data_IF_140281473631
#
_entry.id   IF_140281473631
#
_cell.length_a   1.000
_cell.length_b   1.000
_cell.length_c   1.000
_cell.angle_alpha   90.00
_cell.angle_beta   90.00
_cell.angle_gamma   90.00
#
_symmetry.space_group_name_H-M   'P 1'
#
loop_
_entity.id
_entity.type
_entity.pdbx_description
1 polymer ?
#
# COMPACT_ATOMS: atom_id res chain seq x y z
N UNK A 1 -49.06 -22.98 12.75
CA UNK A 1 -48.72 -22.09 12.89
C UNK A 1 -48.37 -21.57 11.28
N UNK A 2 -49.07 -20.92 10.48
CA UNK A 2 -49.24 -20.68 9.18
C UNK A 2 -47.59 -19.64 8.92
N UNK A 3 -47.18 -19.42 8.61
CA UNK A 3 -45.99 -18.75 8.32
C UNK A 3 -46.31 -18.17 6.74
N UNK A 4 -47.89 -17.19 6.88
CA UNK A 4 -47.79 -17.00 5.59
C UNK A 4 -46.76 -15.42 5.06
N UNK A 5 -45.52 -15.50 4.57
CA UNK A 5 -44.87 -14.66 4.26
C UNK A 5 -45.23 -13.74 3.16
N UNK A 6 -45.69 -12.24 3.71
CA UNK A 6 -46.43 -11.66 2.59
C UNK A 6 -45.94 -11.42 0.98
N UNK A 7 -44.63 -11.96 0.87
CA UNK A 7 -43.93 -11.99 -0.29
C UNK A 7 -43.80 -12.85 -1.13
N UNK A 8 -44.50 -14.03 -0.16
CA UNK A 8 -44.78 -15.72 -1.07
C UNK A 8 -43.06 -15.92 -1.24
N UNK A 9 -42.19 -15.73 -0.65
CA UNK A 9 -40.89 -16.27 -0.24
C UNK A 9 -41.03 -17.25 0.56
N UNK A 10 -40.49 -18.97 -0.09
CA UNK A 10 -40.52 -19.83 0.76
C UNK A 10 -38.90 -19.84 1.63
N UNK A 11 -39.00 -19.92 2.81
CA UNK A 11 -37.58 -19.59 3.16
C UNK A 11 -37.52 -21.05 3.97
N UNK A 12 -38.11 -21.78 3.61
CA UNK A 12 -37.83 -23.14 4.05
C UNK A 12 -36.99 -24.28 3.70
N UNK A 13 -35.72 -24.72 4.60
CA UNK A 13 -34.52 -25.33 4.22
C UNK A 13 -34.51 -26.54 3.54
N UNK A 14 -35.64 -26.87 3.11
CA UNK A 14 -35.79 -27.62 2.21
C UNK A 14 -35.51 -27.04 0.35
N UNK A 15 -36.67 -25.72 0.65
CA UNK A 15 -36.42 -25.12 -0.43
C UNK A 15 -34.82 -24.33 -0.94
N UNK A 16 -34.33 -24.40 0.25
CA UNK A 16 -33.12 -23.66 0.58
C UNK A 16 -32.00 -24.68 -0.22
N UNK A 17 -31.79 -25.61 -0.10
CA UNK A 17 -30.77 -26.82 -0.08
C UNK A 17 -31.31 -27.47 -1.85
N UNK A 18 -32.70 -27.26 -2.23
CA UNK A 18 -33.27 -27.42 -3.56
C UNK A 18 -32.74 -26.16 -4.64
N UNK A 19 -32.40 -24.68 -3.96
CA UNK A 19 -31.65 -23.96 -5.09
C UNK A 19 -30.10 -23.90 -5.18
N UNK A 20 -29.40 -24.13 -3.94
CA UNK A 20 -28.12 -24.80 -3.92
C UNK A 20 -27.81 -25.99 -4.43
N UNK A 21 -28.62 -26.91 -4.81
CA UNK A 21 -28.58 -28.26 -5.53
C UNK A 21 -28.41 -27.33 -7.40
N UNK A 22 -29.23 -26.05 -7.79
CA UNK A 22 -29.02 -25.63 -9.00
C UNK A 22 -28.33 -24.63 -9.28
N UNK A 23 -27.67 -24.67 -7.91
CA UNK A 23 -26.53 -23.04 -8.26
C UNK A 23 -25.20 -23.06 -8.52
N UNK A 24 -24.66 -24.74 -8.53
CA UNK A 24 -23.06 -25.15 -8.70
C UNK A 24 -23.14 -25.53 -10.21
N UNK A 25 -23.18 -24.11 -10.92
CA UNK A 25 -22.60 -23.73 -11.91
C UNK A 25 -20.67 -23.88 -11.93
N UNK A 26 -20.58 -25.22 -12.42
CA UNK A 26 -19.06 -25.40 -12.70
C UNK A 26 -17.81 -24.32 -12.29
N UNK A 27 -16.99 -24.01 -11.08
CA UNK A 27 -16.22 -23.40 -11.86
C UNK A 27 -15.35 -23.37 -13.00
N UNK A 28 -15.57 -24.13 -13.75
CA UNK A 28 -15.01 -24.10 -15.23
C UNK A 28 -15.60 -22.78 -15.92
N UNK A 29 -16.70 -22.26 -15.74
CA UNK A 29 -17.17 -21.01 -16.60
C UNK A 29 -17.78 -21.79 -18.32
N UNK A 30 -17.82 -22.46 -18.50
CA UNK A 30 -17.98 -23.61 -19.42
C UNK A 30 -20.07 -23.42 -19.53
N UNK A 31 -20.02 -23.30 -20.65
CA UNK A 31 -21.86 -23.44 -21.17
C UNK A 31 -21.66 -24.93 -21.61
N UNK A 32 -22.04 -25.65 -21.24
CA UNK A 32 -21.86 -27.57 -21.02
C UNK A 32 -23.41 -27.72 -22.14
N UNK A 33 -24.37 -26.41 -22.47
CA UNK A 33 -25.59 -26.22 -23.31
C UNK A 33 -25.15 -25.68 -24.30
N UNK A 34 -24.04 -25.11 -24.59
CA UNK A 34 -23.80 -24.05 -25.67
C UNK A 34 -23.82 -25.57 -27.66
N UNK A 35 -24.59 -25.14 -28.23
CA UNK A 35 -24.32 -26.18 -29.95
C UNK A 35 -23.21 -25.22 -30.96
N UNK A 36 -22.97 -24.00 -30.28
CA UNK A 36 -22.40 -23.50 -31.12
C UNK A 36 -21.18 -23.68 -31.49
N UNK A 37 -20.00 -23.70 -32.61
CA UNK A 37 -18.66 -24.20 -32.95
C UNK A 37 -18.10 -22.77 -32.66
N UNK A 38 -16.54 -23.67 -32.37
CA UNK A 38 -15.36 -22.23 -32.53
C UNK A 38 -15.69 -21.08 -33.16
N UNK A 39 -15.59 -20.09 -32.95
CA UNK A 39 -15.51 -18.98 -33.38
C UNK A 39 -14.16 -18.57 -34.21
N UNK A 40 -12.98 -19.04 -34.06
CA UNK A 40 -11.64 -19.42 -34.69
C UNK A 40 -11.35 -19.57 -35.71
N UNK A 41 -10.59 -18.94 -36.63
CA UNK A 41 -10.60 -19.28 -38.36
C UNK A 41 -10.00 -21.47 -38.18
N UNK A 42 -10.28 -22.03 -38.84
CA UNK A 42 -9.68 -23.51 -38.72
C UNK A 42 -10.00 -24.21 -37.86
N UNK A 43 -11.22 -24.13 -36.90
CA UNK A 43 -11.73 -25.06 -35.70
C UNK A 43 -12.94 -25.78 -35.83
N UNK A 44 -13.05 -26.31 -35.75
CA UNK A 44 -14.90 -27.37 -35.50
C UNK A 44 -15.05 -27.52 -34.22
N UNK A 45 -14.04 -27.53 -33.10
CA UNK A 45 -14.14 -27.84 -31.36
C UNK A 45 -15.51 -27.06 -31.15
N UNK A 46 -16.50 -27.61 -30.36
CA UNK A 46 -17.59 -26.76 -29.05
C UNK A 46 -17.32 -25.78 -28.68
N UNK A 47 -17.92 -24.97 -29.03
CA UNK A 47 -17.56 -23.33 -28.40
C UNK A 47 -18.25 -23.47 -26.87
N UNK A 48 -17.72 -23.84 -26.13
CA UNK A 48 -18.27 -24.05 -24.78
C UNK A 48 -17.85 -22.24 -23.40
N UNK A 49 -16.91 -21.65 -24.72
CA UNK A 49 -16.52 -20.63 -23.55
C UNK A 49 -16.75 -19.52 -24.30
N UNK A 50 -17.52 -18.25 -23.57
CA UNK A 50 -17.41 -16.96 -23.89
C UNK A 50 -16.86 -15.74 -23.61
N UNK A 51 -16.35 -14.80 -24.67
CA UNK A 51 -15.01 -14.59 -24.40
C UNK A 51 -15.68 -13.12 -24.64
N UNK A 52 -15.43 -11.89 -23.89
CA UNK A 52 -16.03 -10.08 -24.82
C UNK A 52 -15.23 -10.04 -25.46
N UNK A 53 -15.95 -9.34 -27.12
CA UNK A 53 -15.00 -8.82 -28.31
C UNK A 53 -14.03 -7.98 -27.91
N UNK A 54 -14.96 -6.67 -27.14
CA UNK A 54 -14.19 -5.27 -26.92
C UNK A 54 -14.66 -4.88 -25.45
N UNK A 55 -13.45 -4.25 -24.89
CA UNK A 55 -13.57 -3.74 -23.45
C UNK A 55 -14.45 -2.43 -23.29
N UNK A 56 -15.11 -2.36 -23.71
CA UNK A 56 -15.72 -1.30 -23.87
C UNK A 56 -17.52 -1.56 -23.71
N UNK A 57 -17.96 -3.01 -24.88
CA UNK A 57 -18.86 -3.20 -25.06
C UNK A 57 -18.82 -4.61 -24.56
N UNK A 58 -19.47 -4.87 -23.59
CA UNK A 58 -19.77 -6.14 -22.36
C UNK A 58 -21.27 -6.99 -23.62
N UNK A 59 -21.65 -6.44 -24.47
CA UNK A 59 -22.74 -7.17 -24.97
C UNK A 59 -22.42 -7.82 -26.05
N UNK A 60 -21.48 -8.02 -26.52
CA UNK A 60 -20.53 -8.76 -27.66
C UNK A 60 -19.86 -9.73 -27.40
N UNK A 61 -19.96 -10.96 -27.85
CA UNK A 61 -19.14 -12.35 -27.08
C UNK A 61 -18.50 -12.98 -28.29
N UNK A 62 -17.97 -13.35 -28.58
CA UNK A 62 -17.28 -14.87 -29.08
C UNK A 62 -16.85 -15.99 -28.34
N UNK A 63 -17.49 -16.89 -29.25
CA UNK A 63 -17.90 -18.18 -28.65
C UNK A 63 -16.69 -19.14 -29.11
N UNK A 64 -15.90 -19.58 -27.96
CA UNK A 64 -14.53 -20.44 -28.45
C UNK A 64 -14.47 -21.75 -27.67
N UNK A 65 -13.35 -22.85 -27.99
CA UNK A 65 -13.00 -23.88 -27.58
C UNK A 65 -11.86 -23.39 -26.26
N UNK A 66 -11.95 -24.83 -25.28
CA UNK A 66 -11.12 -24.24 -24.16
C UNK A 66 -10.05 -23.65 -24.46
N UNK A 67 -8.90 -23.75 -25.52
CA UNK A 67 -7.04 -24.23 -26.14
C UNK A 67 -7.51 -22.75 -26.16
N UNK A 68 -8.61 -21.93 -27.39
CA UNK A 68 -8.84 -20.59 -28.02
C UNK A 68 -8.65 -19.92 -27.40
N UNK A 69 -9.72 -19.79 -26.03
CA UNK A 69 -9.93 -18.95 -25.26
C UNK A 69 -8.83 -18.84 -24.00
N UNK A 70 -7.94 -19.66 -23.54
CA UNK A 70 -6.68 -19.19 -23.63
C UNK A 70 -6.11 -18.32 -23.92
N UNK A 71 -5.79 -19.02 -25.31
CA UNK A 71 -4.62 -17.58 -26.26
C UNK A 71 -5.30 -16.58 -26.14
N UNK A 72 -7.31 -16.02 -26.49
CA UNK A 72 -7.55 -15.31 -26.48
C UNK A 72 -7.57 -14.41 -25.30
N UNK A 73 -7.79 -14.88 -23.41
CA UNK A 73 -7.35 -14.35 -22.29
C UNK A 73 -5.62 -13.65 -22.37
N UNK A 74 -5.29 -14.68 -22.54
CA UNK A 74 -3.71 -14.79 -22.73
C UNK A 74 -3.41 -12.93 -23.59
N UNK A 75 -3.86 -12.91 -24.93
CA UNK A 75 -3.66 -11.71 -25.48
C UNK A 75 -4.55 -10.55 -25.54
N UNK A 76 -5.64 -10.86 -24.14
CA UNK A 76 -6.29 -9.81 -23.84
C UNK A 76 -5.85 -9.01 -23.19
N UNK A 77 -5.83 -7.36 -23.50
CA UNK A 77 -5.20 -6.40 -22.98
C UNK A 77 -6.74 -5.42 -22.74
N UNK A 78 -7.31 -5.25 -21.42
CA UNK A 78 -8.23 -4.57 -20.93
C UNK A 78 -7.73 -2.82 -21.53
N UNK A 79 -6.79 -2.79 -21.43
CA UNK A 79 -6.38 -1.28 -21.50
C UNK A 79 -5.74 -0.57 -23.01
N UNK A 80 -5.50 -1.92 -24.04
CA UNK A 80 -5.22 -1.94 -25.47
C UNK A 80 -6.06 -0.14 -25.95
N UNK A 81 -5.12 0.53 -26.15
CA UNK A 81 -5.64 2.00 -27.02
C UNK A 81 -6.07 2.68 -25.83
N UNK A 82 -5.62 2.85 -24.44
CA UNK A 82 -6.48 3.73 -23.92
C UNK A 82 -4.94 4.70 -23.60
N UNK A 83 -4.98 5.77 -23.52
CA UNK A 83 -3.90 6.93 -23.10
C UNK A 83 -3.38 6.74 -21.71
N UNK A 84 -1.90 7.09 -20.83
CA UNK A 84 -1.43 6.70 -19.57
C UNK A 84 -2.15 7.54 -18.47
N UNK A 85 -3.00 8.66 -18.68
CA UNK A 85 -3.90 9.52 -18.08
C UNK A 85 -5.41 8.79 -18.09
N UNK A 86 -6.17 8.26 -18.73
CA UNK A 86 -6.77 7.38 -18.60
C UNK A 86 -6.70 6.23 -17.18
N UNK A 87 -5.65 5.83 -17.93
CA UNK A 87 -5.02 4.57 -16.66
C UNK A 87 -4.96 4.84 -15.79
N UNK A 88 -4.19 6.30 -15.30
CA UNK A 88 -4.23 6.79 -13.91
C UNK A 88 -5.38 6.97 -13.52
N UNK A 89 -6.61 7.77 -14.14
CA UNK A 89 -8.12 7.92 -13.98
C UNK A 89 -8.66 7.02 -13.07
N UNK A 90 -8.71 5.62 -13.69
CA UNK A 90 -8.48 4.55 -13.80
C UNK A 90 -8.13 3.77 -12.16
N UNK A 91 -7.11 3.92 -11.94
CA UNK A 91 -6.04 4.16 -10.84
C UNK A 91 -6.97 4.74 -9.15
N UNK A 92 -6.70 6.03 -9.63
CA UNK A 92 -7.56 6.97 -8.64
C UNK A 92 -9.23 6.69 -8.34
N UNK A 93 -9.40 6.28 -9.61
CA UNK A 93 -10.99 5.78 -9.59
C UNK A 93 -11.52 4.59 -8.67
N UNK A 94 -10.57 3.91 -8.65
CA UNK A 94 -10.32 2.29 -7.87
C UNK A 94 -10.05 2.58 -6.50
N UNK A 95 -9.34 3.67 -6.07
CA UNK A 95 -8.98 3.78 -4.85
C UNK A 95 -10.25 4.49 -4.18
N UNK A 96 -10.98 4.54 -4.37
CA UNK A 96 -12.52 5.17 -4.15
C UNK A 96 -13.55 4.18 -4.39
N UNK A 97 -13.62 3.17 -5.11
CA UNK A 97 -14.70 2.38 -5.56
C UNK A 97 -15.35 2.68 -6.17
N UNK A 98 -15.08 3.52 -7.30
CA UNK A 98 -15.57 3.95 -8.12
C UNK A 98 -16.71 4.62 -8.38
N UNK A 99 -16.93 5.47 -6.88
CA UNK A 99 -17.57 6.57 -6.19
C UNK A 99 -16.28 7.57 -6.07
N UNK A 100 -17.23 8.32 -6.58
CA UNK A 100 -16.44 10.03 -6.64
C UNK A 100 -16.39 10.85 -5.41
N UNK A 101 -15.64 10.95 -4.65
CA UNK A 101 -15.55 11.54 -3.57
C UNK A 101 -15.01 13.24 -3.85
N UNK A 102 -16.03 13.81 -2.76
CA UNK A 102 -15.87 14.90 -2.90
C UNK A 102 -14.45 15.76 -1.92
N UNK A 103 -13.28 16.02 -1.61
CA UNK A 103 -12.42 16.46 -0.66
C UNK A 103 -13.58 17.10 0.14
N UNK A 104 -13.55 17.06 1.35
CA UNK A 104 -14.49 18.02 2.36
C UNK A 104 -13.95 19.54 2.69
N UNK A 105 -14.15 20.81 2.60
CA UNK A 105 -13.41 21.60 2.65
C UNK A 105 -12.74 22.10 2.03
N UNK A 106 -12.01 21.67 1.19
CA UNK A 106 -10.85 21.48 0.42
C UNK A 106 -11.29 23.12 -0.91
N UNK A 107 -12.31 23.33 -1.64
CA UNK A 107 -13.05 23.93 -2.05
C UNK A 107 -13.39 25.23 -1.50
N UNK A 108 -13.81 25.89 -0.45
CA UNK A 108 -14.35 26.78 0.45
C UNK A 108 -12.60 27.26 1.04
N UNK A 109 -11.41 26.49 1.01
CA UNK A 109 -10.14 26.50 1.67
C UNK A 109 -9.29 27.08 0.55
N UNK A 110 -9.47 26.62 -0.60
CA UNK A 110 -8.71 27.01 -1.77
C UNK A 110 -9.29 28.57 -2.59
N UNK A 111 -10.56 28.58 -2.10
CA UNK A 111 -11.21 30.04 -2.47
C UNK A 111 -10.41 31.09 -1.50
N UNK A 112 -10.11 30.71 -0.27
CA UNK A 112 -9.62 31.58 0.50
C UNK A 112 -7.74 31.93 0.37
N UNK A 113 -7.43 30.66 0.39
CA UNK A 113 -5.67 31.18 -0.37
C UNK A 113 -5.67 31.43 -1.38
N UNK A 114 -6.57 31.68 -2.26
CA UNK A 114 -6.80 32.00 -3.60
C UNK A 114 -7.32 33.80 -3.61
N UNK A 115 -7.75 33.52 -2.19
CA UNK A 115 -7.94 35.39 -1.99
C UNK A 115 -6.57 35.95 -1.64
N UNK A 116 -6.20 35.06 -1.20
CA UNK A 116 -4.45 36.10 -0.48
C UNK A 116 -3.70 36.03 -1.44
N UNK A 117 -4.14 35.48 -2.87
CA UNK A 117 -3.14 35.32 -4.29
C UNK A 117 -2.00 34.03 -4.16
N UNK A 118 -1.96 33.00 -3.46
CA UNK A 118 -1.56 31.97 -2.86
C UNK A 118 -1.97 30.54 -3.77
N UNK A 119 -1.38 29.73 -4.54
CA UNK A 119 -2.13 29.00 -5.37
C UNK A 119 -2.19 27.79 -4.31
N UNK A 120 -0.89 27.39 -3.75
CA UNK A 120 -1.03 26.23 -2.65
C UNK A 120 -0.69 26.60 -1.47
N UNK A 121 -1.51 25.90 -0.67
CA UNK A 121 -0.99 26.53 0.93
C UNK A 121 0.23 26.28 1.57
N UNK A 122 0.49 25.21 0.99
CA UNK A 122 2.11 24.77 1.25
C UNK A 122 3.21 25.48 0.78
N UNK A 123 3.14 26.22 0.21
CA UNK A 123 4.05 27.58 -0.44
C UNK A 123 4.08 28.28 0.66
N UNK A 124 3.42 28.95 1.53
CA UNK A 124 3.58 29.51 2.64
C UNK A 124 4.46 28.89 3.76
N UNK A 125 4.74 27.04 4.11
CA UNK A 125 5.83 27.19 4.18
C UNK A 125 7.12 26.93 3.69
N UNK A 126 7.52 27.93 2.73
CA UNK A 126 8.42 27.89 2.35
C UNK A 126 8.80 26.68 1.55
N UNK A 127 10.68 26.27 1.20
CA UNK A 127 11.44 25.72 0.80
C UNK A 127 11.09 24.36 1.74
N UNK A 128 11.32 24.68 2.89
CA UNK A 128 10.89 23.11 3.48
C UNK A 128 9.83 22.63 3.79
N UNK A 129 8.82 22.93 2.87
CA UNK A 129 7.12 22.61 2.59
C UNK A 129 6.99 21.41 1.48
N UNK A 130 7.47 22.48 0.65
CA UNK A 130 7.69 21.90 -0.48
C UNK A 130 8.02 21.50 -1.17
N UNK A 131 9.74 21.58 -0.99
CA UNK A 131 10.80 20.33 -1.96
C UNK A 131 11.24 19.15 -1.63
N UNK A 132 10.99 18.39 -2.39
CA UNK A 132 11.12 17.19 -1.66
C UNK A 132 12.47 16.39 -1.11
N UNK A 133 13.64 17.60 -1.58
CA UNK A 133 14.86 17.28 -1.27
C UNK A 133 14.67 17.79 -0.15
N UNK A 134 14.54 18.97 1.08
CA UNK A 134 14.43 19.48 1.87
C UNK A 134 13.84 18.47 3.14
N UNK A 135 12.72 17.37 2.44
CA UNK A 135 12.27 16.14 3.20
C UNK A 135 13.17 15.25 3.32
N UNK A 136 13.46 14.94 1.76
CA UNK A 136 15.09 13.53 1.87
C UNK A 136 15.99 13.95 3.03
N UNK A 137 16.29 15.45 3.43
CA UNK A 137 17.16 15.31 4.70
C UNK A 137 16.50 14.91 6.05
N UNK A 138 15.39 14.65 6.34
CA UNK A 138 14.53 13.99 7.23
C UNK A 138 15.66 12.59 7.31
N UNK A 139 16.69 12.82 8.56
CA UNK A 139 17.68 11.87 8.95
C UNK A 139 16.71 10.03 9.12
N UNK A 140 17.02 9.02 8.75
CA UNK A 140 17.10 7.73 9.37
C UNK A 140 16.11 7.56 10.15
N UNK A 141 14.76 7.50 10.17
CA UNK A 141 13.65 7.06 11.13
C UNK A 141 14.66 6.05 11.99
N UNK A 142 15.42 6.51 12.83
CA UNK A 142 15.88 5.80 14.36
C UNK A 142 14.58 5.93 14.94
N UNK A 143 14.29 4.52 16.07
CA UNK A 143 13.35 3.86 16.71
C UNK A 143 14.00 5.07 18.01
N UNK A 144 13.15 5.62 19.00
CA UNK A 144 13.24 6.24 19.84
C UNK A 144 14.51 5.94 21.27
N UNK A 145 14.15 4.98 21.35
CA UNK A 145 15.64 4.48 22.14
C UNK A 145 16.88 5.28 21.25
N UNK A 146 17.52 4.80 20.13
CA UNK A 146 18.47 4.75 19.73
C UNK A 146 18.65 6.04 19.56
N UNK A 147 17.47 6.96 19.01
CA UNK A 147 17.74 8.43 19.15
C UNK A 147 18.18 9.38 20.65
N UNK A 148 17.57 8.49 21.77
CA UNK A 148 17.56 8.64 22.61
C UNK A 148 19.32 8.75 22.97
N UNK A 149 20.02 7.63 22.58
CA UNK A 149 21.34 6.97 22.29
C UNK A 149 22.15 7.90 22.09
N UNK A 150 21.59 8.28 20.52
CA UNK A 150 22.70 9.46 20.17
C UNK A 150 22.87 10.88 20.69
N UNK A 151 21.60 11.01 21.33
CA UNK A 151 21.82 12.95 22.40
C UNK A 151 22.67 12.68 23.78
N UNK A 152 22.42 11.20 24.34
CA UNK A 152 23.63 11.14 25.60
C UNK A 152 25.41 10.93 24.86
N UNK A 153 25.31 10.07 23.75
CA UNK A 153 26.25 9.72 23.56
C UNK A 153 26.92 11.19 22.27
N UNK A 154 26.15 12.03 22.01
CA UNK A 154 26.69 13.72 21.58
C UNK A 154 27.00 13.29 19.93
N UNK A 155 26.05 11.94 19.71
CA UNK A 155 26.86 11.14 17.90
C UNK A 155 25.78 11.70 17.18
N UNK A 156 26.46 11.64 15.57
CA UNK A 156 25.16 12.04 14.73
C UNK A 156 24.78 10.91 13.68
N UNK A 157 23.18 10.94 13.57
CA UNK A 157 22.83 9.85 12.74
C UNK A 157 23.74 9.53 11.61
N UNK A 158 24.40 9.97 11.28
CA UNK A 158 25.53 9.77 10.16
C UNK A 158 26.91 9.02 10.31
N UNK A 159 27.37 8.57 11.44
CA UNK A 159 28.17 8.45 11.55
C UNK A 159 28.70 6.16 11.87
N UNK A 160 29.39 6.07 11.58
CA UNK A 160 30.04 4.70 12.17
C UNK A 160 29.86 4.35 12.87
N UNK A 161 29.30 2.49 13.77
CA UNK A 161 29.68 2.14 14.69
C UNK A 161 30.99 2.07 15.00
N UNK A 162 32.17 2.36 14.20
CA UNK A 162 33.74 2.77 14.83
C UNK A 162 33.64 4.21 15.02
N UNK A 163 33.50 4.71 15.22
CA UNK A 163 33.13 6.14 15.24
C UNK A 163 32.37 6.46 16.50
N UNK A 164 30.78 5.87 16.62
CA UNK A 164 30.39 6.11 18.23
C UNK A 164 31.30 5.31 18.71
N UNK A 165 31.73 3.97 18.79
CA UNK A 165 32.55 3.26 19.76
C UNK A 165 33.84 4.40 20.29
N UNK A 166 34.37 5.32 19.35
CA UNK A 166 35.45 6.29 19.72
C UNK A 166 35.11 7.33 20.79
N UNK A 167 33.64 8.09 20.12
CA UNK A 167 33.15 8.69 20.95
C UNK A 167 33.10 7.82 22.78
N UNK A 168 31.99 7.22 22.77
CA UNK A 168 32.32 6.41 23.71
C UNK A 168 33.02 6.14 24.63
N UNK A 169 34.37 5.85 23.89
CA UNK A 169 36.03 5.38 24.80
C UNK A 169 36.44 6.50 25.20
N UNK A 170 35.86 8.19 24.62
CA UNK A 170 36.53 9.29 25.28
C UNK A 170 35.60 9.57 26.62
N UNK A 171 33.67 9.57 26.27
CA UNK A 171 33.47 9.94 27.29
C UNK A 171 33.36 8.93 29.01
N UNK A 172 33.38 7.82 28.15
CA UNK A 172 34.27 6.78 29.61
C UNK A 172 35.68 7.35 30.39
N UNK A 173 36.71 7.66 29.63
CA UNK A 173 37.68 8.43 30.29
C UNK A 173 37.27 9.49 30.94
N UNK A 174 36.72 10.17 30.49
CA UNK A 174 36.73 11.55 30.95
C UNK A 174 35.36 11.78 32.20
N UNK A 175 34.68 10.30 32.59
CA UNK A 175 33.53 10.16 33.10
C UNK A 175 34.21 9.04 33.85
N UNK A 176 35.18 8.95 34.29
CA UNK A 176 35.64 7.63 35.07
C UNK A 176 35.92 7.85 36.48
N UNK A 177 35.43 7.52 37.16
CA UNK A 177 35.52 7.55 38.86
C UNK A 177 36.96 8.19 39.30
N UNK A 178 38.16 7.35 38.88
CA UNK A 178 39.46 7.10 39.21
C UNK A 178 40.24 8.45 38.20
N UNK A 179 39.41 9.06 37.75
CA UNK A 179 39.87 10.60 36.75
C UNK A 179 39.41 11.62 37.69
N UNK A 180 38.02 11.65 38.51
CA UNK A 180 37.35 12.33 39.02
C UNK A 180 37.35 12.50 40.14
N UNK A 181 38.39 11.79 40.92
CA UNK A 181 38.87 12.12 42.46
C UNK A 181 37.47 11.32 43.29
N UNK A 182 36.79 10.33 42.82
CA UNK A 182 35.74 10.23 43.16
C UNK A 182 34.28 10.78 43.42
N UNK A 183 34.03 11.72 42.53
CA UNK A 183 33.04 12.75 42.33
C UNK A 183 31.60 11.75 42.02
N UNK A 184 30.47 11.88 42.84
CA UNK A 184 29.43 10.74 42.55
C UNK A 184 28.53 11.19 41.67
N UNK A 185 29.06 12.59 41.21
CA UNK A 185 27.55 13.42 40.27
C UNK A 185 27.86 12.70 39.41
N UNK A 186 28.86 12.06 38.53
CA UNK A 186 29.16 11.80 37.33
C UNK A 186 29.08 10.01 37.58
N UNK A 187 28.82 9.71 37.87
CA UNK A 187 28.34 8.34 38.16
C UNK A 187 27.04 8.16 37.42
N UNK A 188 26.24 8.68 37.53
CA UNK A 188 24.75 8.82 37.03
C UNK A 188 25.15 9.07 35.63
N UNK A 189 25.42 10.20 34.93
CA UNK A 189 26.07 10.23 33.80
C UNK A 189 27.10 9.20 32.68
N UNK A 190 27.47 8.41 33.50
CA UNK A 190 28.50 7.68 33.39
C UNK A 190 27.29 6.21 33.18
N UNK A 191 26.55 5.82 33.95
CA UNK A 191 25.41 4.86 33.44
C UNK A 191 24.54 5.34 32.71
N UNK A 192 24.08 6.50 31.93
CA UNK A 192 23.72 6.57 30.90
C UNK A 192 24.53 6.57 29.73
N UNK A 193 25.70 6.90 29.69
CA UNK A 193 26.52 6.55 28.76
C UNK A 193 26.63 5.60 28.39
N UNK A 194 26.99 4.20 29.70
CA UNK A 194 26.64 2.54 29.25
C UNK A 194 25.73 2.57 28.74
N UNK A 195 24.50 2.51 29.38
CA UNK A 195 23.05 2.38 28.24
C UNK A 195 22.82 2.29 27.31
N UNK A 196 23.58 4.21 26.73
CA UNK A 196 23.67 4.71 25.62
C UNK A 196 24.25 3.14 24.72
N UNK A 197 25.21 3.01 24.88
CA UNK A 197 26.30 2.58 24.27
C UNK A 197 25.71 0.92 23.94
N UNK A 198 25.04 0.23 25.03
CA UNK A 198 24.52 -0.95 24.67
C UNK A 198 23.30 -0.68 23.58
N UNK A 199 22.42 -0.26 23.48
CA UNK A 199 21.70 0.42 23.48
C UNK A 199 21.86 0.32 21.41
N UNK A 200 22.93 1.30 21.18
CA UNK A 200 23.66 1.05 19.69
C UNK A 200 24.39 -0.03 19.12
N UNK A 201 24.74 -1.22 20.20
CA UNK A 201 26.04 -1.90 19.54
C UNK A 201 25.12 -3.07 19.00
N UNK A 202 24.72 -3.22 19.44
CA UNK A 202 23.23 -4.34 18.97
C UNK A 202 22.34 -3.98 17.82
N UNK A 203 22.47 -2.35 17.78
CA UNK A 203 21.32 -2.04 16.40
C UNK A 203 21.58 -2.25 15.22
N UNK A 204 20.78 -2.88 14.28
CA UNK A 204 20.66 -2.78 12.65
C UNK A 204 21.03 -1.53 11.76
N UNK A 205 20.82 -0.64 12.60
CA UNK A 205 20.99 0.98 11.60
C UNK A 205 22.17 1.52 11.58
N UNK A 206 23.11 1.27 12.68
CA UNK A 206 24.55 1.35 12.30
C UNK A 206 25.26 0.19 12.29
N UNK A 207 25.64 -0.01 10.81
CA UNK A 207 26.74 -0.89 10.21
C UNK A 207 28.05 -0.22 10.48
N UNK A 208 29.32 -1.49 10.39
CA UNK A 208 30.50 -1.21 10.13
C UNK A 208 30.65 -0.35 9.07
#
# INVERSE_FOLDING_TARGET
MSSSDPFGFDISAAKDKKRRNKGRRGMSGAFETSTRVCEKEGCDEPGQYRAPKNPRNLDDYFWFCKEHVREYNANWNYFQGQSEEEFQQFIDNATVWERPTKPFGRAAEEQKWARHGVSDPLEILGANGTSPEARAKISRKLPPTERKALEILEAKDTWTRVEIRKQYKSLVKDLHPDMNGGDRSDEDRLAEVVWAWDQLKDSRNFRD
#
